data_IF_252734983700
#
_entry.id   IF_252734983700
#
_cell.length_a   1.000
_cell.length_b   1.000
_cell.length_c   1.000
_cell.angle_alpha   90.00
_cell.angle_beta   90.00
_cell.angle_gamma   90.00
#
_symmetry.space_group_name_H-M   'P 1'
#
loop_
_entity.id
_entity.type
_entity.pdbx_description
1 polymer ?
#
# COMPACT_ATOMS: atom_id res chain seq x y z
N UNK A 1 -18.48 37.29 -2.82
CA UNK A 1 -17.39 36.47 -3.27
C UNK A 1 -17.51 35.56 -4.04
N UNK A 2 -17.70 35.52 -5.03
CA UNK A 2 -18.60 34.59 -6.05
C UNK A 2 -17.34 33.78 -6.75
N UNK A 3 -17.31 32.63 -6.18
CA UNK A 3 -16.42 31.41 -6.61
C UNK A 3 -16.45 31.36 -7.84
N UNK A 4 -15.44 31.28 -8.91
CA UNK A 4 -15.55 31.48 -10.16
C UNK A 4 -16.26 29.89 -10.19
N UNK A 5 -17.35 28.61 -11.08
CA UNK A 5 -17.35 28.19 -11.32
C UNK A 5 -16.95 27.65 -12.53
N UNK A 6 -15.89 26.62 -11.77
CA UNK A 6 -14.73 25.43 -12.34
C UNK A 6 -15.79 25.04 -13.52
N UNK A 7 -15.77 25.03 -14.50
CA UNK A 7 -16.53 24.92 -15.93
C UNK A 7 -16.38 22.98 -15.67
N UNK A 8 -17.20 22.22 -15.28
CA UNK A 8 -17.09 20.77 -15.07
C UNK A 8 -17.67 20.52 -16.50
N UNK A 9 -16.13 20.18 -17.27
CA UNK A 9 -16.37 19.89 -18.79
C UNK A 9 -17.08 18.43 -18.67
N UNK A 10 -18.48 18.28 -18.79
CA UNK A 10 -19.26 16.56 -19.09
C UNK A 10 -18.36 16.06 -20.24
N UNK A 11 -17.46 15.48 -20.37
CA UNK A 11 -16.71 14.24 -20.71
C UNK A 11 -18.02 13.73 -21.18
N UNK A 12 -19.07 12.96 -21.33
CA UNK A 12 -19.74 12.57 -21.85
C UNK A 12 -19.81 12.42 -23.45
N UNK A 13 -18.94 11.36 -23.30
CA UNK A 13 -18.78 11.23 -24.94
C UNK A 13 -17.59 9.89 -25.13
N UNK A 14 -17.98 8.95 -26.67
CA UNK A 14 -17.25 7.88 -26.67
C UNK A 14 -15.77 7.66 -26.60
N UNK A 15 -15.62 8.60 -26.59
CA UNK A 15 -13.21 8.56 -25.78
C UNK A 15 -13.28 8.20 -24.58
N UNK A 16 -14.57 8.54 -23.51
CA UNK A 16 -14.26 8.11 -22.29
C UNK A 16 -14.51 6.37 -22.00
N UNK A 17 -15.32 5.75 -22.84
CA UNK A 17 -15.11 4.42 -22.90
C UNK A 17 -13.74 3.44 -23.41
N UNK A 18 -13.16 4.02 -24.44
CA UNK A 18 -11.98 3.75 -24.89
C UNK A 18 -11.00 4.41 -23.91
N UNK A 19 -11.16 5.12 -23.34
CA UNK A 19 -9.63 5.38 -22.02
C UNK A 19 -9.92 4.23 -21.20
N UNK A 20 -10.84 3.75 -20.88
CA UNK A 20 -10.99 2.94 -19.57
C UNK A 20 -10.94 1.55 -20.39
N UNK A 21 -11.17 1.17 -21.37
CA UNK A 21 -10.63 -0.18 -21.72
C UNK A 21 -8.43 -0.22 -22.56
N UNK A 22 -8.46 0.95 -22.59
CA UNK A 22 -6.93 1.26 -22.94
C UNK A 22 -6.26 1.06 -21.46
N UNK A 23 -6.42 1.64 -20.35
CA UNK A 23 -5.85 1.50 -19.21
C UNK A 23 -5.95 -0.17 -18.49
N UNK A 24 -6.75 -0.84 -18.62
CA UNK A 24 -7.47 -2.39 -18.32
C UNK A 24 -6.11 -3.09 -19.33
N UNK A 25 -6.37 -2.69 -20.59
CA UNK A 25 -5.16 -3.54 -21.67
C UNK A 25 -3.75 -2.96 -21.50
N UNK A 26 -3.78 -2.08 -20.94
CA UNK A 26 -1.93 -1.73 -20.10
C UNK A 26 -1.59 -2.46 -19.25
N UNK A 27 -2.65 -2.40 -18.29
CA UNK A 27 -2.21 -3.07 -16.69
C UNK A 27 -2.09 -4.70 -16.94
N UNK A 28 -2.88 -4.81 -17.97
CA UNK A 28 -3.10 -6.71 -18.31
C UNK A 28 -2.28 -6.95 -19.22
N UNK A 29 -1.78 -5.87 -19.99
CA UNK A 29 -0.34 -6.61 -20.68
C UNK A 29 0.69 -6.42 -19.92
N UNK A 30 0.63 -5.48 -18.80
CA UNK A 30 1.80 -5.56 -17.67
C UNK A 30 2.12 -6.83 -17.07
N UNK A 31 0.83 -6.93 -16.21
CA UNK A 31 0.73 -8.03 -15.57
C UNK A 31 1.34 -9.43 -16.16
N UNK A 32 0.88 -9.22 -17.55
CA UNK A 32 1.49 -10.48 -18.26
C UNK A 32 2.45 -10.99 -18.37
N UNK A 33 3.25 -9.74 -19.03
CA UNK A 33 4.49 -9.49 -19.32
C UNK A 33 5.65 -9.72 -18.08
N UNK A 34 5.19 -8.98 -17.33
CA UNK A 34 5.67 -9.14 -15.73
C UNK A 34 5.83 -10.22 -14.31
N UNK A 35 4.53 -10.96 -15.26
CA UNK A 35 4.60 -12.31 -14.35
C UNK A 35 5.84 -13.38 -14.22
N UNK A 36 6.65 -13.56 -16.16
CA UNK A 36 7.65 -13.89 -16.83
C UNK A 36 8.48 -14.14 -15.43
N UNK A 37 8.96 -12.85 -14.79
CA UNK A 37 9.98 -12.59 -14.13
C UNK A 37 9.98 -13.99 -13.10
N UNK A 38 9.03 -13.67 -11.98
CA UNK A 38 9.21 -14.94 -10.76
C UNK A 38 9.01 -16.22 -11.41
N UNK A 39 8.62 -16.36 -12.52
CA UNK A 39 8.37 -17.75 -13.26
C UNK A 39 9.70 -18.31 -13.73
N UNK A 40 10.66 -17.32 -14.26
CA UNK A 40 11.97 -17.18 -15.12
C UNK A 40 12.96 -18.11 -14.03
N UNK A 41 12.62 -17.35 -12.54
CA UNK A 41 13.62 -18.24 -11.48
C UNK A 41 15.23 -17.48 -11.21
N UNK A 42 15.01 -16.10 -11.36
CA UNK A 42 15.87 -15.82 -11.39
C UNK A 42 16.81 -15.65 -10.03
N UNK A 43 16.11 -15.67 -8.85
CA UNK A 43 16.04 -16.27 -7.41
C UNK A 43 15.47 -17.02 -7.17
N UNK A 44 15.85 -18.24 -6.39
CA UNK A 44 15.11 -19.14 -5.21
C UNK A 44 13.36 -19.09 -4.98
N UNK A 45 13.35 -17.54 -4.78
CA UNK A 45 12.11 -17.72 -4.26
C UNK A 45 11.16 -16.19 -5.49
N UNK A 46 12.17 -15.99 -6.47
CA UNK A 46 11.04 -15.60 -7.82
C UNK A 46 11.66 -13.80 -7.71
N UNK A 47 12.19 -13.48 -7.19
CA UNK A 47 12.51 -11.73 -6.38
C UNK A 47 13.96 -11.10 -7.54
N UNK A 48 13.37 -10.26 -8.02
CA UNK A 48 14.68 -9.40 -8.66
C UNK A 48 16.29 -9.69 -8.08
N UNK A 49 16.20 -9.05 -6.13
CA UNK A 49 17.24 -9.90 -5.88
C UNK A 49 17.23 -10.64 -4.51
N UNK A 50 18.33 -11.30 -4.07
CA UNK A 50 18.62 -11.98 -2.93
C UNK A 50 18.46 -11.27 -2.10
N UNK A 51 17.74 -11.96 -0.95
CA UNK A 51 17.90 -11.73 0.08
C UNK A 51 16.52 -10.74 0.86
N UNK A 52 15.95 -10.27 -0.38
CA UNK A 52 14.38 -9.84 -0.40
C UNK A 52 13.19 -11.16 -0.47
N UNK A 53 12.21 -11.26 1.10
CA UNK A 53 11.72 -12.26 1.70
C UNK A 53 10.19 -12.00 2.01
N UNK A 54 10.18 -10.84 2.20
CA UNK A 54 8.95 -10.47 3.13
C UNK A 54 7.78 -11.27 2.40
N UNK A 55 7.89 -11.18 1.10
CA UNK A 55 6.48 -11.71 0.91
C UNK A 55 6.16 -13.41 1.17
N UNK A 56 7.20 -13.70 1.28
CA UNK A 56 7.39 -15.20 2.19
C UNK A 56 7.45 -15.04 3.99
N UNK A 57 7.95 -14.06 4.34
CA UNK A 57 7.63 -13.84 5.91
C UNK A 57 6.39 -13.67 5.87
N UNK A 58 5.45 -12.71 5.46
CA UNK A 58 4.15 -12.33 5.97
C UNK A 58 3.11 -13.47 5.95
N UNK A 59 2.77 -14.87 4.94
CA UNK A 59 2.30 -16.06 5.42
C UNK A 59 2.87 -16.48 6.33
N UNK A 60 3.83 -17.07 6.46
CA UNK A 60 4.54 -17.20 8.09
C UNK A 60 4.41 -16.75 8.78
N UNK A 61 4.21 -15.24 9.52
CA UNK A 61 4.17 -14.61 10.41
C UNK A 61 2.26 -14.59 10.78
N UNK A 62 2.13 -14.79 9.89
CA UNK A 62 -0.11 -14.91 9.91
C UNK A 62 0.02 -16.42 10.60
N UNK A 63 0.60 -17.48 10.12
CA UNK A 63 0.38 -19.13 10.64
C UNK A 63 1.28 -19.40 12.19
N UNK A 64 2.50 -18.03 12.15
CA UNK A 64 2.61 -18.43 13.43
C UNK A 64 1.92 -17.04 14.37
N UNK A 65 0.51 -16.21 14.12
CA UNK A 65 0.11 -15.59 14.70
C UNK A 65 -1.29 -16.46 15.54
N UNK A 66 -1.34 -17.28 14.17
CA UNK A 66 -2.78 -18.52 14.64
C UNK A 66 -2.47 -19.11 15.92
N UNK A 67 -0.84 -19.48 16.15
CA UNK A 67 -0.84 -20.50 16.85
C UNK A 67 -0.10 -19.56 18.51
N UNK A 68 -0.41 -18.60 18.17
CA UNK A 68 0.61 -18.02 19.31
C UNK A 68 -0.45 -16.96 20.00
N UNK A 69 -1.43 -16.33 18.98
CA UNK A 69 -2.17 -15.17 19.12
C UNK A 69 -1.32 -13.78 18.37
N UNK A 70 -2.13 -13.10 18.46
CA UNK A 70 -1.70 -11.45 17.58
C UNK A 70 -0.84 -10.82 19.03
N UNK A 71 -1.65 -11.19 19.55
CA UNK A 71 -0.07 -10.05 20.61
C UNK A 71 1.31 -10.14 20.95
N UNK A 72 1.02 -11.81 20.99
CA UNK A 72 2.64 -12.13 20.65
C UNK A 72 3.31 -12.05 19.47
N UNK A 73 3.11 -11.70 18.56
CA UNK A 73 4.26 -11.52 17.18
C UNK A 73 4.18 -9.81 17.48
N UNK A 74 3.81 -8.81 18.20
CA UNK A 74 4.47 -7.74 18.39
C UNK A 74 5.04 -7.45 19.76
N UNK A 75 4.93 -8.50 20.50
CA UNK A 75 6.09 -8.25 21.71
C UNK A 75 6.78 -9.13 21.81
N UNK A 76 7.30 -9.98 21.16
CA UNK A 76 8.36 -10.99 21.26
C UNK A 76 8.75 -11.51 19.79
N UNK A 77 10.11 -11.70 19.80
CA UNK A 77 10.52 -12.28 18.45
C UNK A 77 10.32 -13.53 17.35
N UNK A 78 10.49 -13.48 16.69
CA UNK A 78 9.70 -14.16 15.58
C UNK A 78 10.33 -15.87 15.87
N UNK A 79 12.00 -15.68 16.04
CA UNK A 79 12.35 -16.91 16.48
C UNK A 79 11.96 -17.78 17.97
N UNK A 80 11.70 -16.83 18.95
CA UNK A 80 10.92 -17.48 19.85
C UNK A 80 9.71 -18.21 19.52
N UNK A 81 8.97 -17.28 18.54
CA UNK A 81 7.41 -17.48 18.34
C UNK A 81 7.74 -18.99 17.75
N UNK A 82 8.61 -18.93 17.08
CA UNK A 82 8.02 -20.30 16.21
C UNK A 82 8.65 -21.49 16.67
N UNK A 83 9.21 -21.86 18.09
CA UNK A 83 9.65 -22.91 18.20
C UNK A 83 8.26 -23.29 18.22
N UNK A 84 8.75 -24.96 18.26
CA UNK A 84 7.31 -26.43 18.21
C UNK A 84 6.45 -25.61 17.26
N UNK A 85 6.66 -24.56 16.52
CA UNK A 85 5.54 -24.51 15.27
C UNK A 85 5.94 -25.33 14.34
N UNK A 86 4.96 -26.01 13.13
CA UNK A 86 5.52 -26.78 11.77
C UNK A 86 4.63 -26.07 11.09
N UNK A 87 5.22 -25.68 10.12
CA UNK A 87 4.78 -24.69 8.84
C UNK A 87 5.83 -25.03 7.66
N UNK A 88 4.57 -25.74 6.55
CA UNK A 88 5.48 -26.14 5.46
C UNK A 88 6.59 -25.39 4.94
N UNK A 89 6.56 -24.06 4.69
CA UNK A 89 6.88 -22.96 4.28
C UNK A 89 7.54 -22.65 5.19
N UNK A 90 8.66 -23.31 5.90
CA UNK A 90 9.69 -22.67 7.23
C UNK A 90 10.57 -21.19 6.47
N UNK A 91 10.24 -20.36 7.36
CA UNK A 91 11.03 -19.34 7.16
C UNK A 91 12.60 -19.43 8.72
N UNK A 92 13.98 -18.98 7.48
CA UNK A 92 15.06 -19.11 8.62
C UNK A 92 16.02 -17.59 8.53
N UNK A 93 14.78 -16.33 8.05
CA UNK A 93 15.42 -15.28 8.03
C UNK A 93 14.24 -14.33 8.67
N UNK A 94 15.17 -13.10 8.95
CA UNK A 94 14.68 -12.14 9.66
C UNK A 94 13.63 -12.69 11.35
N UNK A 95 14.65 -13.72 11.79
CA UNK A 95 14.16 -14.25 13.46
C UNK A 95 14.10 -13.37 14.24
N UNK A 96 14.99 -12.40 14.67
CA UNK A 96 15.01 -10.92 15.51
C UNK A 96 14.55 -10.46 15.66
N UNK A 97 13.99 -10.09 14.43
CA UNK A 97 12.95 -8.95 13.95
C UNK A 97 11.73 -8.98 14.62
N UNK A 98 10.56 -8.46 15.34
CA UNK A 98 9.18 -8.32 15.80
C UNK A 98 7.96 -8.04 14.08
N UNK A 99 7.36 -8.21 14.11
CA UNK A 99 6.01 -8.25 13.78
C UNK A 99 5.84 -6.70 13.47
N UNK A 100 6.10 -6.13 12.69
CA UNK A 100 5.99 -4.43 12.66
C UNK A 100 4.99 -3.70 11.53
N UNK A 101 4.10 -4.74 11.02
CA UNK A 101 3.04 -4.25 10.50
C UNK A 101 1.45 -4.20 10.92
N UNK A 102 1.01 -2.93 10.39
CA UNK A 102 -0.14 -3.42 11.01
C UNK A 102 -1.48 -4.82 11.13
N UNK A 103 -2.27 -4.87 11.50
CA UNK A 103 -2.84 -6.34 12.07
C UNK A 103 -3.78 -6.64 10.64
N UNK A 104 -4.49 -5.76 9.61
CA UNK A 104 -4.95 -5.69 8.44
C UNK A 104 -3.87 -6.76 7.33
N UNK A 105 -2.55 -6.63 7.32
CA UNK A 105 -1.90 -7.02 6.50
C UNK A 105 -1.70 -8.55 7.18
N UNK A 106 -2.24 -9.07 8.24
CA UNK A 106 -2.29 -10.62 8.63
C UNK A 106 -3.57 -11.40 7.86
N UNK A 107 -4.63 -10.59 7.82
CA UNK A 107 -5.84 -10.58 6.84
C UNK A 107 -5.95 -11.22 5.32
N UNK A 108 -4.73 -9.76 4.90
CA UNK A 108 -4.19 -9.94 3.73
C UNK A 108 -3.49 -11.06 3.26
N UNK A 109 -2.95 -11.36 4.13
CA UNK A 109 -1.78 -12.55 3.86
C UNK A 109 -2.00 -14.17 4.12
N UNK A 110 -3.40 -14.10 5.53
CA UNK A 110 -3.89 -15.37 5.22
C UNK A 110 -4.48 -16.38 3.77
N UNK A 111 -4.71 -16.13 3.10
CA UNK A 111 -5.07 -16.80 2.15
C UNK A 111 -3.90 -17.63 1.72
N UNK A 112 -2.64 -16.52 1.09
CA UNK A 112 -1.06 -17.52 1.17
C UNK A 112 -1.06 -18.28 2.49
N UNK A 113 -1.17 -17.63 3.37
CA UNK A 113 -1.12 -19.03 4.65
C UNK A 113 -1.32 -20.46 4.44
N UNK A 114 -2.93 -20.80 4.30
CA UNK A 114 -3.28 -21.31 3.93
C UNK A 114 -2.52 -21.88 2.68
N UNK A 115 -2.89 -21.65 1.85
CA UNK A 115 -2.21 -22.30 0.83
C UNK A 115 -0.77 -22.51 0.77
N UNK A 116 0.58 -21.93 1.59
CA UNK A 116 1.71 -22.93 1.84
C UNK A 116 1.38 -23.68 2.57
N UNK A 117 0.80 -23.91 3.97
CA UNK A 117 0.42 -25.06 4.50
C UNK A 117 -0.28 -26.18 3.90
N UNK A 118 -1.27 -26.14 3.07
CA UNK A 118 -2.13 -27.45 2.50
C UNK A 118 -1.85 -27.56 1.32
N UNK A 119 -1.37 -26.67 -0.01
CA UNK A 119 -0.86 -27.19 -1.16
C UNK A 119 0.64 -27.57 -0.89
N UNK A 120 0.76 -28.89 -1.61
CA UNK A 120 1.86 -29.60 -1.64
C UNK A 120 3.29 -29.09 -2.78
N UNK A 121 3.09 -27.55 -2.65
CA UNK A 121 4.28 -26.80 -3.27
C UNK A 121 5.61 -26.89 -2.77
N UNK A 122 6.34 -26.56 -3.19
CA UNK A 122 8.29 -26.21 -3.53
C UNK A 122 8.18 -24.96 -3.34
N UNK A 123 9.04 -25.19 -2.03
CA UNK A 123 9.75 -23.45 -1.64
C UNK A 123 9.62 -22.46 -2.84
N UNK A 124 10.55 -22.62 -3.96
CA UNK A 124 9.93 -21.93 -4.92
C UNK A 124 8.87 -22.08 -5.54
N UNK A 125 8.14 -22.96 -5.93
CA UNK A 125 7.26 -22.37 -6.09
C UNK A 125 5.76 -21.54 -5.46
N UNK A 126 6.13 -21.79 -4.26
CA UNK A 126 5.29 -21.02 -3.16
C UNK A 126 5.95 -19.51 -2.81
N UNK A 127 6.63 -19.05 -3.34
CA UNK A 127 7.92 -18.00 -3.29
C UNK A 127 7.41 -17.06 -4.55
N UNK A 128 7.34 -17.98 -5.87
CA UNK A 128 6.59 -17.68 -7.02
C UNK A 128 5.54 -17.21 -6.61
N UNK A 129 3.82 -17.72 -6.18
CA UNK A 129 2.92 -18.03 -6.38
C UNK A 129 2.24 -16.68 -5.27
N UNK A 130 3.09 -16.52 -4.19
CA UNK A 130 3.61 -14.66 -3.10
C UNK A 130 3.40 -13.99 -4.35
N UNK A 131 4.74 -13.81 -4.89
CA UNK A 131 5.14 -12.78 -5.49
C UNK A 131 4.24 -12.77 -6.62
N UNK A 132 3.52 -13.32 -7.46
CA UNK A 132 2.52 -13.23 -8.11
C UNK A 132 0.99 -12.07 -7.74
N UNK A 133 0.73 -12.86 -5.92
CA UNK A 133 0.31 -12.10 -5.43
C UNK A 133 0.49 -10.76 -5.02
N UNK A 134 1.46 -10.23 -5.04
CA UNK A 134 1.47 -9.08 -4.49
C UNK A 134 2.11 -8.32 -6.37
N UNK A 135 2.54 -8.81 -7.24
CA UNK A 135 2.49 -8.07 -8.32
C UNK A 135 0.63 -7.90 -8.98
N UNK A 136 -0.23 -8.76 -8.43
CA UNK A 136 -1.78 -8.33 -8.64
C UNK A 136 -2.03 -6.70 -7.95
N UNK A 137 -1.57 -6.81 -6.52
CA UNK A 137 -2.00 -5.33 -6.03
C UNK A 137 -1.28 -4.34 -6.74
N UNK A 138 -0.30 -4.60 -6.96
CA UNK A 138 0.64 -3.24 -7.81
C UNK A 138 -0.03 -3.01 -8.84
N UNK A 139 -0.66 -3.71 -9.92
CA UNK A 139 -1.50 -3.81 -11.17
C UNK A 139 -2.65 -2.96 -10.57
N UNK A 140 -3.16 -3.72 -9.78
CA UNK A 140 -4.24 -3.09 -9.01
C UNK A 140 -4.77 -1.72 -9.00
N UNK A 141 -3.58 -1.22 -8.32
CA UNK A 141 -2.87 0.04 -7.83
C UNK A 141 -2.70 0.83 -9.01
N UNK A 142 -1.73 0.24 -10.16
CA UNK A 142 -1.49 1.24 -11.43
C UNK A 142 -2.84 1.39 -11.71
N UNK A 143 -3.77 0.49 -11.68
CA UNK A 143 -5.03 0.92 -12.75
C UNK A 143 -6.00 2.05 -11.95
N UNK A 144 -5.98 1.57 -10.78
CA UNK A 144 -6.83 2.85 -10.35
C UNK A 144 -6.10 3.97 -10.51
N UNK A 145 -4.55 4.48 -10.34
CA UNK A 145 -3.68 5.66 -10.19
C UNK A 145 -4.01 6.19 -11.69
N UNK A 146 -3.83 5.25 -13.42
CA UNK A 146 -4.05 5.30 -14.38
C UNK A 146 -5.22 6.39 -14.81
N UNK A 147 -6.16 5.29 -13.66
CA UNK A 147 -8.00 6.06 -13.80
C UNK A 147 -8.26 7.53 -12.73
N UNK A 148 -7.05 7.69 -11.79
CA UNK A 148 -6.76 8.83 -11.20
C UNK A 148 -6.35 10.23 -12.34
N UNK A 149 -5.37 9.71 -13.14
CA UNK A 149 -4.54 10.45 -13.80
C UNK A 149 -5.52 11.40 -14.96
N UNK A 150 -6.70 10.54 -15.26
CA UNK A 150 -7.73 10.67 -17.18
C UNK A 150 -7.43 12.21 -16.91
N UNK A 151 -7.82 12.80 -15.71
CA UNK A 151 -7.80 14.52 -15.37
C UNK A 151 -6.85 15.10 -16.25
N UNK A 152 -5.56 14.16 -15.96
CA UNK A 152 -4.53 15.23 -16.20
C UNK A 152 -4.14 15.19 -17.51
N UNK A 153 -3.05 16.44 -18.60
CA UNK A 153 -2.85 16.65 -19.55
C UNK A 153 -2.08 15.28 -19.69
N UNK A 154 -1.64 15.01 -21.14
CA UNK A 154 -1.33 13.51 -21.53
C UNK A 154 -0.01 13.73 -21.19
N UNK A 155 0.64 14.29 -21.37
CA UNK A 155 2.53 14.86 -20.55
C UNK A 155 2.64 14.01 -19.20
N UNK A 156 1.86 15.03 -18.02
CA UNK A 156 1.95 14.94 -17.27
C UNK A 156 1.30 13.60 -16.69
N UNK A 157 0.13 12.89 -17.41
CA UNK A 157 -0.48 11.78 -17.44
C UNK A 157 0.47 10.35 -17.46
N UNK A 158 1.11 10.17 -19.12
CA UNK A 158 2.37 9.67 -18.97
C UNK A 158 3.24 9.59 -18.33
N UNK A 159 3.69 10.71 -17.74
CA UNK A 159 5.11 11.03 -16.68
C UNK A 159 5.14 10.16 -15.22
N UNK A 160 3.21 10.72 -14.88
CA UNK A 160 3.37 10.15 -13.28
C UNK A 160 3.20 8.46 -13.68
N UNK A 161 2.02 8.60 -14.77
CA UNK A 161 1.83 6.99 -14.96
C UNK A 161 3.00 6.18 -14.71
N UNK A 162 4.05 6.52 -15.55
CA UNK A 162 5.15 5.78 -16.26
C UNK A 162 6.39 5.61 -14.69
N UNK A 163 5.73 6.86 -13.87
CA UNK A 163 6.87 7.17 -12.60
C UNK A 163 6.53 5.57 -11.30
N UNK A 164 5.01 6.09 -11.44
CA UNK A 164 4.05 5.30 -10.56
C UNK A 164 4.21 3.31 -11.07
N UNK A 165 4.36 3.25 -12.39
CA UNK A 165 4.95 2.25 -13.18
C UNK A 165 5.83 1.47 -12.38
N UNK A 166 7.02 1.99 -12.68
CA UNK A 166 7.97 2.04 -12.23
C UNK A 166 8.84 1.41 -10.81
N UNK A 167 8.00 2.16 -10.00
CA UNK A 167 8.12 2.69 -8.37
C UNK A 167 7.60 0.81 -8.24
N UNK A 168 6.10 0.75 -8.60
CA UNK A 168 5.59 -0.48 -7.69
C UNK A 168 5.50 -1.84 -8.54
N UNK A 169 6.35 -1.60 -9.79
CA UNK A 169 6.53 -2.95 -10.25
C UNK A 169 7.90 -3.29 -9.63
N UNK A 170 8.75 -2.20 -8.87
CA UNK A 170 10.08 -2.38 -8.65
C UNK A 170 9.69 -3.09 -7.24
N UNK A 171 8.82 -2.43 -6.69
CA UNK A 171 8.43 -3.33 -4.90
C UNK A 171 8.17 -4.33 -5.52
N UNK A 172 6.95 -4.64 -5.70
CA UNK A 172 6.24 -5.87 -5.73
C UNK A 172 7.17 -7.19 -6.31
N UNK A 173 8.04 -6.93 -7.34
CA UNK A 173 8.92 -7.66 -7.50
C UNK A 173 10.27 -8.23 -6.66
N UNK A 174 10.40 -7.14 -5.97
CA UNK A 174 11.22 -7.28 -4.68
C UNK A 174 10.40 -7.69 -3.54
N UNK A 175 9.64 -8.68 -3.33
CA UNK A 175 8.76 -9.22 -2.27
C UNK A 175 7.80 -8.21 -1.47
N UNK A 176 7.85 -6.75 -1.78
CA UNK A 176 6.98 -5.78 -1.29
C UNK A 176 5.54 -5.55 -1.57
N UNK A 177 4.79 -5.48 -0.47
CA UNK A 177 3.15 -5.19 -1.13
C UNK A 177 2.60 -4.10 -1.08
N UNK A 178 3.62 -3.00 -0.85
CA UNK A 178 3.23 -1.76 -0.95
C UNK A 178 1.67 -0.82 -1.92
N UNK A 179 1.85 -1.96 -3.08
CA UNK A 179 0.37 -1.70 -3.45
C UNK A 179 -1.14 -2.03 -3.17
N UNK A 180 -0.94 -2.63 -1.88
CA UNK A 180 -2.19 -3.13 -1.25
C UNK A 180 -2.54 -1.95 -0.47
N UNK A 181 -1.74 -1.17 0.13
CA UNK A 181 -2.64 -0.07 1.05
C UNK A 181 -2.61 1.51 -0.41
N UNK A 182 -1.82 1.38 -1.36
CA UNK A 182 -1.47 2.77 -2.50
C UNK A 182 -2.94 2.25 -2.93
N UNK A 183 -3.52 1.44 -3.41
CA UNK A 183 -4.63 1.50 -4.38
C UNK A 183 -5.75 2.15 -3.17
N UNK A 184 -5.77 1.52 -1.96
CA UNK A 184 -6.62 2.34 -0.91
C UNK A 184 -6.74 3.46 -1.21
N UNK A 185 -5.21 4.28 -0.95
CA UNK A 185 -4.96 5.94 -1.26
C UNK A 185 -5.18 6.32 -2.49
N UNK A 186 -4.96 5.78 -3.11
CA UNK A 186 -5.66 6.06 -4.85
C UNK A 186 -7.74 6.22 -4.88
N UNK A 187 -7.93 5.10 -4.06
CA UNK A 187 -9.18 5.47 -3.61
C UNK A 187 -9.40 6.40 -2.72
N UNK A 188 -9.05 6.65 -1.77
CA UNK A 188 -9.15 7.61 -1.00
C UNK A 188 -9.60 9.01 -1.76
N UNK A 189 -8.38 9.33 -2.54
CA UNK A 189 -8.11 11.14 -3.31
C UNK A 189 -8.97 10.56 -4.33
N UNK A 190 -9.21 9.46 -4.98
CA UNK A 190 -10.40 9.74 -5.75
C UNK A 190 -11.78 9.75 -5.50
N UNK A 191 -11.96 9.19 -4.27
CA UNK A 191 -13.74 9.36 -3.60
C UNK A 191 -13.49 11.44 -3.07
N UNK A 192 -12.44 11.69 -2.30
CA UNK A 192 -12.72 13.13 -2.63
C UNK A 192 -13.06 13.87 -3.48
N UNK A 193 -11.86 13.93 -4.81
CA UNK A 193 -12.26 14.51 -5.93
C UNK A 193 -13.81 14.20 -6.66
N UNK A 194 -14.37 13.31 -6.21
CA UNK A 194 -16.23 12.81 -6.18
C UNK A 194 -16.68 13.67 -5.02
N UNK A 195 -16.46 14.33 -4.32
CA UNK A 195 -16.95 14.95 -2.90
C UNK A 195 -17.86 13.94 -1.74
N UNK A 196 -17.57 12.80 -1.78
CA UNK A 196 -17.60 12.02 -1.20
C UNK A 196 -16.41 11.17 -0.05
N UNK A 197 -16.12 12.07 0.93
CA UNK A 197 -15.33 12.60 2.29
C UNK A 197 -15.58 11.14 3.25
N UNK A 198 -16.89 10.75 3.48
CA UNK A 198 -17.17 9.45 3.96
C UNK A 198 -16.38 8.25 3.62
N UNK A 199 -16.69 8.14 2.18
CA UNK A 199 -15.63 7.05 1.61
C UNK A 199 -14.25 6.96 1.56
N UNK A 200 -13.91 8.69 1.44
CA UNK A 200 -12.31 8.76 1.76
C UNK A 200 -11.82 7.75 2.99
N UNK A 201 -12.61 8.81 4.40
CA UNK A 201 -12.09 8.25 5.18
C UNK A 201 -12.06 6.80 5.61
N UNK A 202 -12.99 5.78 4.67
CA UNK A 202 -12.96 4.32 4.70
C UNK A 202 -11.96 3.66 4.13
N UNK A 203 -11.28 4.41 2.69
CA UNK A 203 -10.42 3.75 2.13
C UNK A 203 -9.19 4.24 2.83
N UNK A 204 -8.97 5.09 3.74
CA UNK A 204 -7.68 5.96 5.03
C UNK A 204 -7.24 4.97 5.65
N UNK A 205 -8.83 4.69 6.51
CA UNK A 205 -8.63 3.89 7.73
C UNK A 205 -8.06 2.30 7.12
N UNK A 206 -8.19 1.98 6.06
CA UNK A 206 -8.58 0.52 5.47
C UNK A 206 -6.49 0.48 5.19
N UNK A 207 -6.42 1.81 4.35
CA UNK A 207 -5.07 1.84 3.87
C UNK A 207 -3.83 1.67 5.28
N UNK A 208 -4.67 2.25 6.66
CA UNK A 208 -3.59 2.22 8.16
C UNK A 208 -3.77 1.03 8.47
N UNK A 209 -4.97 -0.14 8.07
CA UNK A 209 -4.74 -1.33 8.52
C UNK A 209 -4.22 -2.00 7.63
N UNK A 210 -3.49 -1.47 6.73
CA UNK A 210 -2.21 -2.35 5.81
C UNK A 210 -0.75 -2.26 5.63
N UNK A 211 -0.70 -1.05 5.95
CA UNK A 211 0.76 -0.77 6.46
C UNK A 211 0.95 0.42 7.24
N UNK A 212 2.10 0.74 8.35
CA UNK A 212 2.61 1.65 8.59
C UNK A 212 2.99 3.40 7.49
N UNK A 213 3.40 3.41 6.95
CA UNK A 213 3.66 4.28 5.67
C UNK A 213 2.60 4.81 5.35
N UNK A 214 0.98 3.98 5.16
CA UNK A 214 0.16 4.49 5.13
C UNK A 214 -0.03 5.73 5.99
N UNK A 215 0.35 6.42 7.12
CA UNK A 215 0.99 8.08 7.62
C UNK A 215 0.65 8.92 6.49
N UNK A 216 1.33 8.85 5.06
CA UNK A 216 1.65 10.05 4.48
C UNK A 216 -0.07 10.39 4.11
N UNK A 217 -1.19 9.22 4.13
CA UNK A 217 -3.01 9.61 3.66
C UNK A 217 -3.36 10.55 5.02
N UNK A 218 -2.44 11.51 5.94
CA UNK A 218 -2.59 11.59 7.17
C UNK A 218 -3.45 12.75 6.56
N UNK A 219 -3.20 13.80 5.73
CA UNK A 219 -3.68 14.75 5.56
C UNK A 219 -4.82 14.78 4.67
N UNK A 220 -4.88 13.41 3.80
CA UNK A 220 -5.72 13.31 2.95
C UNK A 220 -7.21 13.15 4.33
N UNK A 221 -6.70 12.06 5.41
CA UNK A 221 -8.02 11.82 6.08
C UNK A 221 -8.57 13.31 6.63
N UNK A 222 -7.10 14.27 6.96
CA UNK A 222 -8.23 15.38 7.89
C UNK A 222 -9.21 16.35 6.48
N UNK A 223 -8.74 16.43 5.60
CA UNK A 223 -9.34 16.93 4.62
C UNK A 223 -10.56 16.23 4.74
N UNK A 224 -10.41 14.79 3.99
CA UNK A 224 -12.17 14.10 4.59
C UNK A 224 -13.31 14.69 5.64
N UNK A 225 -12.55 14.54 7.17
CA UNK A 225 -12.85 14.62 7.95
C UNK A 225 -13.66 16.09 8.06
N UNK A 226 -12.48 16.73 7.81
CA UNK A 226 -13.22 18.18 8.20
C UNK A 226 -14.25 18.40 7.29
N UNK A 227 -14.30 17.59 5.46
CA UNK A 227 -15.45 17.75 4.76
C UNK A 227 -16.86 17.31 5.43
N UNK A 228 -16.77 16.01 5.77
CA UNK A 228 -17.91 15.64 6.45
C UNK A 228 -18.43 16.22 7.61
N UNK A 229 -17.78 17.03 8.40
CA UNK A 229 -18.35 17.52 9.47
C UNK A 229 -18.95 19.38 8.99
N UNK A 230 -18.33 19.85 8.40
CA UNK A 230 -18.22 21.37 8.05
C UNK A 230 -19.83 22.03 7.60
N UNK A 231 -20.03 22.65 8.17
CA UNK A 231 -21.55 22.69 7.83
C UNK A 231 -22.53 21.83 8.59
N UNK A 232 -22.59 20.94 8.97
CA UNK A 232 -23.58 19.98 9.74
C UNK A 232 -23.66 19.58 10.93
N UNK A 233 -24.40 19.75 11.50
CA UNK A 233 -25.43 19.17 12.74
C UNK A 233 -24.71 18.11 13.45
N UNK A 234 -24.54 17.91 14.52
CA UNK A 234 -23.98 16.74 15.00
C UNK A 234 -24.75 15.63 15.02
N UNK A 235 -25.83 15.68 15.05
CA UNK A 235 -27.29 14.36 15.20
C UNK A 235 -26.83 13.95 13.45
N UNK A 236 -26.20 14.66 12.15
CA UNK A 236 -26.38 14.03 10.96
C UNK A 236 -25.10 13.52 10.41
N UNK A 237 -23.89 13.20 11.60
CA UNK A 237 -22.56 13.07 11.48
C UNK A 237 -22.64 11.55 11.21
N UNK A 238 -22.04 10.84 10.18
CA UNK A 238 -21.75 9.57 10.27
C UNK A 238 -21.40 8.78 10.63
N UNK A 239 -21.68 8.47 12.00
CA UNK A 239 -21.18 8.16 13.41
C UNK A 239 -20.71 6.94 13.26
N UNK A 240 -21.06 5.54 12.68
CA UNK A 240 -20.84 4.31 12.49
C UNK A 240 -19.36 4.24 11.72
N UNK A 241 -19.12 5.30 10.60
CA UNK A 241 -18.03 5.38 10.13
C UNK A 241 -16.91 6.31 10.48
N UNK A 242 -17.10 7.35 11.34
CA UNK A 242 -16.34 8.12 12.61
C UNK A 242 -15.38 6.90 13.58
N UNK A 243 -16.60 6.02 14.22
CA UNK A 243 -16.31 5.34 15.31
C UNK A 243 -15.88 3.88 14.79
N UNK A 244 -15.35 3.55 13.58
CA UNK A 244 -15.10 2.90 12.55
C UNK A 244 -13.68 3.05 12.56
N UNK A 245 -13.55 4.33 12.03
CA UNK A 245 -12.07 4.83 11.58
C UNK A 245 -11.50 5.36 13.44
N UNK A 246 -11.89 5.60 14.34
CA UNK A 246 -11.12 5.83 15.57
C UNK A 246 -10.90 4.66 16.00
N UNK A 247 -11.71 3.55 15.87
CA UNK A 247 -11.36 2.49 15.93
C UNK A 247 -10.26 1.64 15.90
N UNK A 248 -10.00 1.87 14.09
CA UNK A 248 -9.14 1.68 13.40
C UNK A 248 -7.47 1.94 13.94
N UNK A 249 -7.81 3.52 14.25
CA UNK A 249 -6.62 4.55 14.56
C UNK A 249 -6.07 3.49 16.01
N UNK A 250 -7.45 3.26 17.08
CA UNK A 250 -6.92 2.97 18.13
C UNK A 250 -6.24 1.99 18.46
N UNK A 251 -6.51 0.74 16.88
CA UNK A 251 -5.64 -0.74 16.44
C UNK A 251 -4.28 -0.70 16.59
N UNK A 252 -4.17 0.61 15.35
CA UNK A 252 -2.64 1.04 14.83
C UNK A 252 -1.65 1.35 16.11
N UNK A 253 -2.46 2.46 16.72
CA UNK A 253 -1.83 2.75 17.64
C UNK A 253 -1.07 2.19 19.01
N UNK A 254 -2.35 1.03 19.12
CA UNK A 254 -2.06 0.05 20.28
C UNK A 254 -1.05 -1.04 19.85
N UNK A 255 -1.11 -1.64 18.50
CA UNK A 255 0.04 -2.44 18.27
C UNK A 255 1.02 -1.82 17.76
N UNK A 256 1.37 -0.89 17.35
CA UNK A 256 2.85 -0.15 17.67
C UNK A 256 3.62 0.37 18.83
N UNK A 257 2.19 0.43 20.34
CA UNK A 257 2.74 0.60 21.34
C UNK A 257 3.44 -0.90 21.94
N UNK A 258 2.87 -2.04 21.17
CA UNK A 258 3.25 -3.40 21.67
C UNK A 258 4.52 -3.43 21.20
N UNK A 259 4.66 -3.00 19.93
CA UNK A 259 5.97 -3.27 19.16
C UNK A 259 7.47 -2.76 19.43
N UNK A 260 7.07 -1.47 20.02
CA UNK A 260 8.18 -0.37 20.37
C UNK A 260 9.25 -0.56 21.12
N UNK A 261 8.88 -1.71 22.66
CA UNK A 261 9.78 -1.75 23.42
C UNK A 261 10.98 -2.80 22.46
N UNK A 262 10.35 -3.61 21.74
CA UNK A 262 10.98 -4.53 21.06
C UNK A 262 11.36 -4.03 20.09
N UNK A 263 11.18 -3.10 19.18
CA UNK A 263 12.05 -1.95 18.14
C UNK A 263 13.05 -1.11 19.09
N UNK A 264 12.87 -0.92 20.13
CA UNK A 264 14.10 0.17 20.40
C UNK A 264 15.11 -0.96 21.01
N UNK A 265 15.01 -2.03 21.09
CA UNK A 265 16.36 -3.30 21.86
C UNK A 265 16.82 -3.53 20.55
N UNK A 266 16.23 -3.45 19.05
CA UNK A 266 16.75 -4.05 18.00
C UNK A 266 17.39 -2.74 17.53
N UNK A 267 17.88 -1.67 17.40
CA UNK A 267 18.39 -0.48 17.06
C UNK A 267 19.60 -0.41 16.47
N UNK A 268 19.89 -1.79 15.88
CA UNK A 268 21.08 -2.39 15.20
C UNK A 268 20.81 -2.65 13.85
N UNK A 269 19.24 -3.17 13.18
CA UNK A 269 18.54 -3.30 12.25
C UNK A 269 17.82 -2.65 11.32
N UNK A 270 17.25 -1.70 12.02
CA UNK A 270 16.59 -0.79 11.17
C UNK A 270 16.87 0.42 10.25
N UNK A 271 16.53 -0.04 9.54
CA UNK A 271 16.88 0.99 8.32
C UNK A 271 15.92 2.24 8.55
N UNK A 272 16.32 2.74 8.51
CA UNK A 272 16.01 4.49 9.16
C UNK A 272 14.41 4.60 7.90
N UNK A 273 13.34 4.98 8.15
CA UNK A 273 12.08 4.70 7.95
C UNK A 273 12.29 6.23 6.65
N UNK A 274 12.93 7.01 7.56
CA UNK A 274 13.45 8.05 5.87
C UNK A 274 14.69 7.86 5.01
N UNK A 275 15.56 6.86 5.64
CA UNK A 275 16.66 6.40 5.22
C UNK A 275 17.81 7.47 5.83
N UNK A 276 19.04 7.25 5.32
CA UNK A 276 20.03 8.74 6.06
C UNK A 276 19.71 10.20 5.68
N UNK A 277 19.02 11.01 6.82
CA UNK A 277 18.95 12.00 7.36
C UNK A 277 19.08 12.97 5.40
N UNK A 278 20.60 12.72 5.33
CA UNK A 278 20.93 13.70 3.72
C UNK A 278 19.87 13.30 2.73
N UNK A 279 19.62 11.40 1.95
CA UNK A 279 18.96 11.04 1.10
C UNK A 279 17.50 11.74 1.45
N UNK A 280 16.87 11.56 3.11
CA UNK A 280 15.67 12.16 3.04
C UNK A 280 15.62 13.63 2.70
N UNK A 281 16.76 14.77 2.63
CA UNK A 281 16.77 16.23 2.87
C UNK A 281 16.50 15.97 1.08
N UNK A 282 17.31 15.37 0.44
CA UNK A 282 17.64 15.51 -1.25
C UNK A 282 16.60 15.05 -1.72
N UNK A 283 15.65 14.01 -1.59
CA UNK A 283 14.44 13.72 -1.84
C UNK A 283 13.24 14.20 -1.66
N UNK A 284 13.06 15.04 0.00
CA UNK A 284 11.64 16.19 -0.33
C UNK A 284 12.24 17.39 -0.82
N UNK A 285 13.89 17.51 -0.97
CA UNK A 285 14.35 19.03 -2.03
C UNK A 285 14.23 18.85 -3.23
N UNK A 286 14.32 17.39 -3.93
CA UNK A 286 13.76 17.58 -5.55
C UNK A 286 12.45 17.01 -5.52
N UNK A 287 11.64 16.70 -4.81
CA UNK A 287 10.21 16.75 -4.74
C UNK A 287 9.58 18.04 -4.39
N UNK A 288 10.11 19.02 -4.21
CA UNK A 288 9.35 20.42 -3.57
C UNK A 288 10.01 20.99 -5.24
N UNK A 289 10.81 20.44 -5.13
CA UNK A 289 11.75 21.50 -6.90
C UNK A 289 11.06 20.98 -8.46
N UNK A 290 10.63 19.52 -7.96
CA UNK A 290 9.53 19.11 -9.27
C UNK A 290 8.12 19.43 -9.28
N UNK A 291 7.49 19.73 -7.95
CA UNK A 291 6.31 20.32 -7.65
C UNK A 291 6.21 21.83 -7.71
N UNK A 292 7.55 22.59 -7.73
CA UNK A 292 7.08 24.26 -7.86
C UNK A 292 7.65 23.87 -9.61
N UNK A 293 8.25 23.31 -9.91
CA UNK A 293 8.76 23.52 -11.65
C UNK A 293 7.40 22.94 -12.05
N UNK A 294 7.11 21.64 -11.71
CA UNK A 294 5.55 21.81 -12.67
C UNK A 294 4.16 22.17 -12.20
N UNK A 295 4.26 23.25 -10.97
CA UNK A 295 2.99 24.30 -10.73
C UNK A 295 3.76 25.56 -11.78
N UNK A 296 5.65 25.67 -11.85
CA UNK A 296 5.55 26.78 -12.58
C UNK A 296 5.30 26.60 -14.32
N UNK A 297 5.36 25.23 -14.58
CA UNK A 297 5.37 25.31 -15.76
C UNK A 297 4.04 25.07 -16.37
N UNK A 298 3.09 24.60 -15.44
CA UNK A 298 1.50 24.12 -15.89
C UNK A 298 1.12 25.45 -15.93
N UNK A 299 1.68 26.74 -15.75
CA UNK A 299 0.71 28.33 -15.41
C UNK A 299 -0.07 28.30 -14.45
N UNK A 300 0.48 27.58 -13.07
CA UNK A 300 -0.70 26.86 -12.47
C UNK A 300 -1.52 25.85 -12.85
N UNK A 301 -2.14 24.64 -11.70
CA UNK A 301 -2.28 24.17 -11.87
C UNK A 301 -3.88 24.58 -12.49
N UNK A 302 -4.17 24.48 -13.11
CA UNK A 302 -5.61 24.74 -13.67
C UNK A 302 -6.30 25.41 -13.07
N UNK A 303 -6.68 26.83 -12.90
CA UNK A 303 -8.05 27.40 -12.28
C UNK A 303 -9.35 26.56 -13.09
#
# INVERSE_FOLDING_TARGET
>A
METPLVLRATRTGFFARHATARWRVLTLLSLALLSAIPLSGVTSLGTLQPGYTDHVRHPYVVWVGLHRGIEALYTTSLGELREGISYRQPLDHWLDVPYVYPPGTLVLFLPLTLVGQWVPLSHQAFGQVCLLYLLLFAHVALYAVLRLLDGLPAGGRWAVGSLCWLVLMRLALNGQYDGAWLVCGVLALGALAKERPVTALRWVALAALLHYRAFILAAVGVVALAQVVRGRPVREWPWATLLGVAAVGIVCVRTFLWMAPLAAQTDAATPSILGEPRTVALVLGLSVAAFVLAWRGAGGLVA
#
